data_IF_333843164961
#
_entry.id   IF_333843164961
#
_cell.length_a   1.000
_cell.length_b   1.000
_cell.length_c   1.000
_cell.angle_alpha   90.00
_cell.angle_beta   90.00
_cell.angle_gamma   90.00
#
_symmetry.space_group_name_H-M   'P 1'
#
loop_
_entity.id
_entity.type
_entity.pdbx_description
1 polymer ?
#
# COMPACT_ATOMS: atom_id res chain seq x y z
N UNK A 1 7.05 2.31 -11.29
CA UNK A 1 8.27 3.49 -10.38
C UNK A 1 9.38 2.44 -10.30
N UNK A 2 10.50 3.36 -10.37
CA UNK A 2 11.99 3.13 -10.34
C UNK A 2 12.58 4.28 -9.55
N UNK A 3 13.11 4.03 -8.05
CA UNK A 3 14.31 4.62 -7.27
C UNK A 3 15.61 4.25 -7.31
N UNK A 4 16.32 5.05 -7.56
CA UNK A 4 17.65 5.01 -8.14
C UNK A 4 18.65 5.63 -6.97
N UNK A 5 19.71 5.30 -6.96
CA UNK A 5 20.77 5.99 -5.80
C UNK A 5 22.30 5.86 -6.61
N UNK A 6 22.97 6.90 -6.30
CA UNK A 6 24.42 6.73 -7.38
C UNK A 6 24.01 7.59 -9.00
N UNK A 7 22.67 8.29 -8.76
CA UNK A 7 22.47 9.33 -10.07
C UNK A 7 23.55 10.46 -10.48
N UNK A 8 24.41 10.29 -10.74
CA UNK A 8 25.45 11.56 -11.12
C UNK A 8 25.51 11.80 -12.38
N UNK A 9 25.80 12.93 -12.90
CA UNK A 9 25.70 13.52 -13.90
C UNK A 9 24.89 12.73 -15.06
N UNK A 10 23.55 12.53 -14.63
CA UNK A 10 22.93 12.50 -15.64
C UNK A 10 22.08 13.41 -16.25
N UNK A 11 21.86 13.91 -17.36
CA UNK A 11 21.72 15.13 -18.40
C UNK A 11 20.43 14.76 -18.47
N UNK A 12 19.93 16.05 -18.40
CA UNK A 12 18.42 16.00 -18.25
C UNK A 12 17.60 15.84 -19.59
N UNK A 13 17.77 16.65 -20.86
CA UNK A 13 17.96 16.04 -22.25
C UNK A 13 17.81 14.70 -22.41
N UNK A 14 19.26 14.40 -22.35
CA UNK A 14 18.65 12.91 -22.34
C UNK A 14 18.03 11.91 -21.91
N UNK A 15 17.69 11.83 -20.50
CA UNK A 15 16.76 11.39 -19.76
C UNK A 15 15.41 11.84 -20.56
N UNK A 16 15.01 12.96 -20.48
CA UNK A 16 13.85 13.21 -21.56
C UNK A 16 13.65 12.61 -22.86
N UNK A 17 14.63 12.31 -23.67
CA UNK A 17 15.35 11.55 -25.10
C UNK A 17 14.86 9.86 -24.80
N UNK A 18 15.67 9.62 -23.79
CA UNK A 18 15.21 8.15 -23.20
C UNK A 18 13.54 7.83 -22.71
N UNK A 19 12.78 8.75 -21.97
CA UNK A 19 11.18 8.96 -21.84
C UNK A 19 10.60 8.24 -22.80
N UNK A 20 11.20 9.36 -23.96
CA UNK A 20 9.71 9.75 -25.20
C UNK A 20 10.40 8.36 -25.96
N UNK A 21 11.44 7.41 -26.29
CA UNK A 21 11.76 6.66 -26.94
C UNK A 21 10.87 5.59 -25.97
N UNK A 22 11.05 5.46 -24.75
CA UNK A 22 10.30 4.03 -24.27
C UNK A 22 8.72 4.46 -24.37
N UNK A 23 8.36 5.26 -24.05
CA UNK A 23 6.94 5.71 -24.81
C UNK A 23 6.69 5.24 -26.01
N UNK A 24 7.45 5.68 -27.11
CA UNK A 24 7.06 5.01 -28.61
C UNK A 24 7.15 4.33 -28.60
N UNK A 25 7.91 2.96 -28.20
CA UNK A 25 7.98 1.51 -27.96
C UNK A 25 6.88 1.30 -27.23
N UNK A 26 6.61 1.33 -26.49
CA UNK A 26 5.44 1.15 -26.05
C UNK A 26 3.85 1.10 -26.50
N UNK A 27 3.51 1.97 -27.34
CA UNK A 27 2.71 1.93 -27.99
C UNK A 27 1.88 3.30 -27.38
N UNK A 28 1.77 3.41 -26.55
CA UNK A 28 1.62 4.79 -26.08
C UNK A 28 1.41 6.23 -26.62
N UNK A 29 0.20 6.67 -27.12
CA UNK A 29 0.36 7.97 -27.91
C UNK A 29 1.07 8.78 -26.94
N UNK A 30 1.86 9.79 -27.04
CA UNK A 30 2.79 10.76 -27.01
C UNK A 30 1.92 12.45 -26.83
N UNK A 31 1.77 13.06 -25.97
CA UNK A 31 0.67 14.39 -26.71
C UNK A 31 1.82 15.47 -26.17
N UNK A 32 2.74 15.19 -24.85
CA UNK A 32 3.34 16.68 -25.13
C UNK A 32 4.96 16.13 -23.82
N UNK A 33 5.64 16.32 -24.19
CA UNK A 33 7.01 16.35 -23.66
C UNK A 33 7.60 17.45 -22.84
N UNK A 34 8.35 17.82 -21.82
CA UNK A 34 9.12 19.09 -21.61
C UNK A 34 9.97 18.35 -20.31
N UNK A 35 11.14 19.20 -20.34
CA UNK A 35 12.04 19.01 -19.52
C UNK A 35 12.34 20.68 -18.26
N UNK A 36 12.51 20.87 -17.35
CA UNK A 36 13.47 22.01 -16.35
C UNK A 36 14.63 21.09 -15.79
N UNK A 37 15.47 22.30 -15.91
CA UNK A 37 16.44 21.71 -15.50
C UNK A 37 17.30 22.80 -14.45
N UNK A 38 17.46 22.31 -13.44
CA UNK A 38 17.75 23.16 -12.09
C UNK A 38 19.66 23.11 -12.11
N UNK A 39 20.07 24.88 -12.06
CA UNK A 39 21.62 24.86 -11.51
C UNK A 39 21.63 24.66 -10.45
N UNK A 40 20.96 24.43 -9.50
CA UNK A 40 21.40 24.75 -7.76
C UNK A 40 20.75 26.06 -6.96
N UNK A 41 20.31 27.05 -8.13
CA UNK A 41 20.65 28.25 -7.48
C UNK A 41 19.22 28.77 -7.15
N UNK A 42 17.97 28.20 -7.06
CA UNK A 42 16.76 28.12 -6.71
C UNK A 42 15.92 26.88 -6.32
N UNK A 43 16.37 25.63 -7.15
CA UNK A 43 16.54 24.21 -6.71
C UNK A 43 17.29 23.70 -6.38
N UNK A 44 17.66 22.20 -5.82
CA UNK A 44 18.24 21.52 -5.75
C UNK A 44 19.29 21.52 -7.15
N UNK A 45 20.38 21.14 -7.82
CA UNK A 45 20.94 21.06 -8.80
C UNK A 45 20.26 19.70 -9.38
N UNK A 46 19.71 19.54 -10.53
CA UNK A 46 19.58 18.30 -11.33
C UNK A 46 18.24 18.70 -12.12
N UNK A 47 16.79 17.68 -12.44
CA UNK A 47 16.06 18.15 -13.38
C UNK A 47 14.58 17.62 -13.16
N UNK A 48 13.46 18.35 -13.59
CA UNK A 48 12.00 17.45 -13.58
C UNK A 48 11.93 17.36 -14.83
N UNK A 49 11.93 15.75 -15.40
CA UNK A 49 11.14 15.96 -16.73
C UNK A 49 9.81 15.27 -16.77
N UNK A 50 9.06 15.24 -17.42
CA UNK A 50 7.38 14.79 -18.26
C UNK A 50 6.99 14.50 -19.40
N UNK A 51 6.57 13.39 -19.78
CA UNK A 51 6.01 13.30 -21.05
C UNK A 51 4.87 12.15 -20.73
N UNK A 52 4.00 13.59 -21.28
CA UNK A 52 2.50 13.35 -21.15
C UNK A 52 2.02 12.41 -22.04
N UNK A 53 1.03 11.65 -22.05
CA UNK A 53 0.42 10.59 -22.17
C UNK A 53 -1.76 10.76 -22.65
N UNK A 54 -2.26 10.27 -23.58
CA UNK A 54 -3.37 10.26 -23.65
C UNK A 54 -4.15 9.25 -22.44
N UNK A 55 -4.53 10.57 -21.55
CA UNK A 55 -5.11 10.21 -20.20
C UNK A 55 -4.12 9.59 -19.03
N UNK A 56 -2.55 10.24 -19.59
CA UNK A 56 -1.50 9.73 -18.17
C UNK A 56 -0.03 10.34 -18.72
N UNK A 57 0.93 9.81 -17.56
CA UNK A 57 2.25 10.50 -17.70
C UNK A 57 3.07 9.49 -17.50
N UNK A 58 4.36 9.79 -17.98
CA UNK A 58 6.05 9.60 -17.26
C UNK A 58 6.49 10.88 -17.15
N UNK A 59 7.02 10.42 -15.76
CA UNK A 59 7.85 11.58 -15.31
C UNK A 59 9.24 11.12 -15.01
N UNK A 60 10.24 11.70 -14.43
CA UNK A 60 11.52 11.64 -14.21
C UNK A 60 12.29 12.80 -13.17
N UNK A 61 12.51 12.67 -11.91
CA UNK A 61 12.91 13.49 -10.69
C UNK A 61 14.44 12.95 -10.25
N UNK A 62 15.44 14.27 -10.64
CA UNK A 62 16.94 14.30 -10.79
C UNK A 62 17.44 14.95 -9.40
N UNK A 63 17.95 14.51 -8.69
CA UNK A 63 18.83 15.48 -7.64
C UNK A 63 19.95 15.04 -7.46
N UNK A 64 20.65 15.38 -8.32
CA UNK A 64 22.21 15.33 -8.91
C UNK A 64 23.04 15.24 -7.79
N UNK A 65 22.91 16.55 -6.85
CA UNK A 65 23.92 16.49 -5.41
C UNK A 65 23.83 15.44 -4.83
N UNK A 66 22.88 14.88 -4.29
CA UNK A 66 22.41 13.68 -3.73
C UNK A 66 22.21 12.20 -4.40
N UNK A 67 22.59 12.05 -5.73
CA UNK A 67 22.89 10.69 -6.85
C UNK A 67 21.40 10.33 -6.80
N UNK A 68 20.48 10.90 -6.47
CA UNK A 68 18.64 10.42 -6.98
C UNK A 68 18.19 10.71 -7.78
N UNK A 69 17.78 9.66 -8.16
CA UNK A 69 16.60 9.12 -9.31
C UNK A 69 15.35 8.53 -9.45
N UNK A 70 14.24 9.43 -9.42
CA UNK A 70 13.19 8.92 -9.44
C UNK A 70 12.26 8.78 -10.57
N UNK A 71 11.60 7.50 -11.12
CA UNK A 71 11.08 7.47 -12.38
C UNK A 71 9.81 6.72 -12.05
N UNK A 72 8.57 7.50 -12.74
CA UNK A 72 7.26 7.22 -12.62
C UNK A 72 6.74 6.75 -13.89
N UNK A 73 5.83 5.98 -14.29
CA UNK A 73 5.53 5.38 -15.79
C UNK A 73 3.85 5.35 -15.20
N UNK A 74 3.14 6.00 -15.89
CA UNK A 74 1.90 5.80 -15.68
C UNK A 74 0.62 5.56 -16.79
N UNK A 75 0.47 4.70 -17.20
CA UNK A 75 -0.38 4.40 -18.34
C UNK A 75 -1.66 4.38 -18.00
N UNK A 76 -3.01 4.35 -18.86
CA UNK A 76 -4.17 4.65 -18.96
C UNK A 76 -4.44 3.30 -20.67
N UNK A 77 -5.98 2.08 -20.29
CA UNK A 77 -5.72 1.12 -21.56
C UNK A 77 -4.81 -0.03 -21.42
N UNK A 78 -5.07 -0.27 -23.03
CA UNK A 78 -4.01 -1.24 -23.09
C UNK A 78 -2.66 -0.96 -23.30
N UNK A 79 -1.84 -0.50 -22.57
CA UNK A 79 -0.53 -0.07 -22.92
C UNK A 79 0.10 -0.65 -21.34
N UNK A 80 1.20 -1.11 -21.38
CA UNK A 80 1.63 -2.06 -19.97
C UNK A 80 2.89 -1.07 -19.47
N UNK A 81 2.69 -0.44 -18.78
CA UNK A 81 3.48 0.53 -17.96
C UNK A 81 5.10 0.06 -17.92
N UNK A 82 5.03 -1.40 -17.59
CA UNK A 82 5.94 -2.45 -16.97
C UNK A 82 7.17 -2.37 -18.52
N UNK A 83 6.48 -2.24 -19.48
CA UNK A 83 7.22 -1.68 -20.61
C UNK A 83 8.81 -0.38 -20.91
N UNK A 84 7.71 0.52 -20.22
CA UNK A 84 7.79 1.40 -20.64
C UNK A 84 9.03 1.62 -19.12
N UNK A 85 9.17 1.09 -18.27
CA UNK A 85 9.97 1.09 -17.40
C UNK A 85 11.39 0.26 -17.46
N UNK A 86 10.93 -0.79 -18.04
CA UNK A 86 11.79 -2.09 -18.63
C UNK A 86 13.19 -1.22 -19.32
N UNK A 87 12.84 -0.29 -20.57
CA UNK A 87 13.16 0.33 -21.44
C UNK A 87 14.25 0.84 -20.38
N UNK A 88 13.52 2.23 -19.94
CA UNK A 88 14.60 2.91 -18.60
C UNK A 88 15.24 2.42 -17.86
N UNK A 89 15.09 1.20 -17.48
CA UNK A 89 15.81 0.41 -16.40
C UNK A 89 17.67 0.01 -17.56
N UNK A 90 16.76 -0.84 -18.76
CA UNK A 90 18.02 -1.40 -19.07
C UNK A 90 18.93 -0.28 -19.85
N UNK A 91 18.05 0.83 -20.46
CA UNK A 91 18.97 1.82 -20.99
C UNK A 91 20.13 2.67 -19.50
N UNK A 92 19.42 2.63 -18.43
CA UNK A 92 20.06 2.87 -17.43
C UNK A 92 21.25 2.50 -16.84
N UNK A 93 21.27 0.95 -17.03
CA UNK A 93 21.71 -0.24 -16.63
C UNK A 93 23.32 -0.29 -17.53
N UNK A 94 22.56 0.26 -18.78
CA UNK A 94 24.11 -0.28 -19.65
C UNK A 94 25.24 1.45 -19.17
N UNK A 95 24.60 2.71 -19.51
CA UNK A 95 24.85 3.65 -19.65
C UNK A 95 26.08 3.99 -18.04
N UNK A 96 25.14 3.90 -16.88
CA UNK A 96 25.27 4.23 -16.13
C UNK A 96 25.42 3.57 -14.82
N UNK A 97 26.56 1.71 -14.91
CA UNK A 97 26.64 1.16 -14.17
C UNK A 97 26.84 0.82 -12.98
N UNK A 98 27.19 2.48 -12.20
CA UNK A 98 27.76 2.49 -11.10
C UNK A 98 26.40 2.28 -10.26
N UNK A 99 25.19 2.85 -10.71
CA UNK A 99 24.03 3.16 -10.07
C UNK A 99 23.18 1.94 -9.83
N UNK A 100 22.38 1.83 -8.51
CA UNK A 100 21.85 1.25 -7.78
C UNK A 100 20.34 1.18 -8.39
N UNK A 101 19.50 0.26 -8.54
CA UNK A 101 18.43 0.49 -8.24
C UNK A 101 17.73 -0.09 -7.23
N UNK A 102 17.45 0.63 -6.60
CA UNK A 102 17.05 0.41 -4.62
C UNK A 102 15.22 -0.45 -5.13
N UNK A 103 14.56 0.50 -5.87
CA UNK A 103 13.35 -0.43 -5.88
C UNK A 103 12.60 -0.05 -6.86
N UNK A 104 12.20 -1.58 -7.07
CA UNK A 104 11.24 -1.73 -8.81
C UNK A 104 9.50 -2.03 -7.99
N UNK A 105 8.84 -0.99 -8.42
CA UNK A 105 7.28 -1.37 -7.90
C UNK A 105 6.31 -1.09 -9.08
N UNK A 106 5.38 -2.10 -9.12
CA UNK A 106 4.05 -2.23 -9.83
C UNK A 106 2.91 -1.66 -8.87
N UNK A 107 2.02 -1.12 -8.93
CA UNK A 107 1.05 -0.26 -8.19
C UNK A 107 0.07 -0.68 -9.38
N UNK A 108 -1.14 -1.58 -8.88
CA UNK A 108 -1.75 -1.55 -10.08
C UNK A 108 -3.20 -0.45 -9.74
N UNK A 109 -3.75 0.75 -10.07
CA UNK A 109 -4.52 1.10 -9.67
C UNK A 109 -6.27 0.73 -10.80
N UNK A 110 -6.92 1.72 -10.54
CA UNK A 110 -8.10 1.43 -10.70
C UNK A 110 -8.98 -0.11 -10.52
N UNK A 111 -8.73 -0.75 -9.16
CA UNK A 111 -8.63 -2.57 -9.26
C UNK A 111 -10.26 -1.99 -9.62
N UNK A 112 -10.85 -2.86 -10.51
CA UNK A 112 -12.48 -2.77 -10.77
C UNK A 112 -12.86 -4.10 -10.31
N UNK A 113 -11.83 -5.34 -9.79
CA UNK A 113 -11.88 -6.20 -9.20
C UNK A 113 -12.92 -6.49 -7.82
N UNK A 114 -14.26 -7.26 -8.01
CA UNK A 114 -14.80 -7.22 -6.74
C UNK A 114 -13.79 -7.71 -5.31
N UNK A 115 -13.82 -7.40 -4.47
CA UNK A 115 -13.62 -7.42 -3.19
C UNK A 115 -13.86 -8.89 -3.07
N UNK A 116 -13.03 -10.12 -3.45
CA UNK A 116 -13.01 -11.44 -2.92
C UNK A 116 -12.68 -11.32 -1.21
N UNK A 117 -13.55 -12.58 -0.66
CA UNK A 117 -13.44 -12.76 0.78
C UNK A 117 -13.84 -11.86 2.00
N UNK A 118 -15.33 -11.21 1.68
CA UNK A 118 -16.10 -10.21 2.30
C UNK A 118 -15.64 -9.24 3.24
N UNK A 119 -15.86 -9.06 4.48
CA UNK A 119 -15.14 -7.90 5.20
C UNK A 119 -13.77 -7.89 5.26
N UNK A 120 -13.35 -9.51 5.36
CA UNK A 120 -11.61 -9.11 5.35
C UNK A 120 -11.03 -9.00 4.40
N UNK A 121 -11.14 -9.22 3.00
CA UNK A 121 -11.18 -9.07 1.91
C UNK A 121 -10.83 -7.19 1.41
N UNK A 122 -12.00 -6.49 2.21
CA UNK A 122 -11.91 -5.26 2.14
C UNK A 122 -11.30 -4.64 2.93
N UNK A 123 -10.95 -4.84 3.99
CA UNK A 123 -9.95 -3.93 4.99
C UNK A 123 -8.52 -4.49 4.49
N UNK A 124 -8.06 -6.24 4.13
CA UNK A 124 -6.83 -6.51 3.60
C UNK A 124 -6.22 -5.68 2.26
N UNK A 125 -7.57 -4.88 1.50
CA UNK A 125 -7.61 -4.06 -0.21
C UNK A 125 -7.37 -2.66 0.50
N UNK A 126 -8.02 -2.10 1.89
CA UNK A 126 -8.32 -0.63 1.39
C UNK A 126 -7.04 0.01 2.80
N UNK A 127 -7.14 -1.10 4.09
CA UNK A 127 -6.68 -0.76 5.38
C UNK A 127 -5.24 -0.56 4.94
N UNK A 128 -4.50 0.28 4.76
CA UNK A 128 -2.94 0.13 4.53
C UNK A 128 -2.09 1.24 5.21
N UNK A 129 -2.98 2.32 5.69
CA UNK A 129 -1.96 3.22 6.46
C UNK A 129 -2.52 3.62 8.16
N UNK A 130 -2.03 4.38 9.17
CA UNK A 130 -2.05 4.93 9.81
C UNK A 130 -3.25 3.38 10.90
N UNK A 131 -4.49 4.20 11.78
CA UNK A 131 -4.95 3.65 12.49
C UNK A 131 -5.86 1.82 11.20
N UNK A 132 -6.01 2.68 10.25
CA UNK A 132 -7.06 1.59 9.34
C UNK A 132 -5.58 0.48 9.02
N UNK A 133 -4.07 0.69 9.00
CA UNK A 133 -3.48 -0.17 8.73
C UNK A 133 -2.93 -0.86 10.02
N UNK A 134 -3.02 -0.55 11.05
CA UNK A 134 -2.85 -1.21 12.74
C UNK A 134 -4.28 -2.30 12.69
N UNK A 135 -5.58 -1.97 12.52
CA UNK A 135 -5.86 -2.78 12.53
C UNK A 135 -6.02 -4.10 11.13
N UNK A 136 -5.76 -3.94 10.14
CA UNK A 136 -5.30 -4.97 9.11
C UNK A 136 -4.09 -5.48 9.80
N UNK A 137 -2.89 -4.88 10.65
CA UNK A 137 -2.15 -5.90 10.81
C UNK A 137 -2.70 -6.91 12.16
N UNK A 138 -3.69 -5.83 12.63
CA UNK A 138 -3.86 -7.16 14.20
C UNK A 138 -5.01 -8.01 13.69
N UNK A 139 -5.69 -8.01 12.72
CA UNK A 139 -6.54 -8.89 12.14
C UNK A 139 -5.61 -9.81 11.31
N UNK A 140 -4.56 -9.76 10.85
CA UNK A 140 -3.37 -10.63 10.37
C UNK A 140 -3.00 -11.49 11.24
N UNK A 141 -2.28 -10.72 12.40
CA UNK A 141 -1.48 -11.52 13.53
C UNK A 141 -2.29 -12.17 14.28
N UNK A 142 -3.63 -11.66 14.45
CA UNK A 142 -4.53 -12.78 15.31
C UNK A 142 -4.98 -14.24 14.67
N UNK A 143 -5.28 -14.12 13.69
CA UNK A 143 -5.11 -15.39 12.53
C UNK A 143 -4.01 -16.07 12.48
N UNK A 144 -2.93 -15.51 12.00
CA UNK A 144 -1.36 -16.07 12.77
C UNK A 144 -1.37 -17.12 13.63
N UNK A 145 -1.61 -16.49 14.98
CA UNK A 145 -1.51 -17.06 16.25
C UNK A 145 -2.18 -18.01 16.59
N UNK A 146 -3.37 -17.68 15.83
CA UNK A 146 -5.01 -18.80 16.19
C UNK A 146 -4.42 -20.05 15.25
N UNK A 147 -4.07 -19.69 14.23
CA UNK A 147 -3.48 -21.01 13.28
C UNK A 147 -2.23 -21.76 13.70
N UNK A 148 -1.27 -21.30 14.28
CA UNK A 148 -0.07 -21.59 15.14
C UNK A 148 -0.74 -22.47 16.15
N UNK A 149 -1.82 -22.50 16.96
CA UNK A 149 -2.22 -22.83 18.18
C UNK A 149 -2.47 -22.12 19.11
N UNK A 150 -1.86 -20.84 18.75
CA UNK A 150 -1.99 -20.08 19.91
C UNK A 150 -3.66 -19.93 20.70
N UNK A 151 -3.63 -19.66 21.50
CA UNK A 151 -5.00 -19.06 22.30
C UNK A 151 -4.84 -17.64 23.14
N UNK A 152 -6.21 -17.04 23.17
CA UNK A 152 -6.26 -15.81 23.49
C UNK A 152 -6.94 -15.55 24.63
N UNK A 153 -6.07 -14.27 25.36
CA UNK A 153 -6.59 -13.53 26.67
C UNK A 153 -7.51 -12.56 25.98
N UNK A 154 -8.67 -12.71 26.52
CA UNK A 154 -9.40 -11.35 25.88
C UNK A 154 -9.81 -10.26 27.02
N UNK A 155 -9.51 -8.87 27.13
CA UNK A 155 -9.49 -8.13 27.76
C UNK A 155 -10.69 -7.49 27.40
N UNK A 156 -11.79 -7.14 28.54
CA UNK A 156 -13.05 -6.82 28.21
C UNK A 156 -13.26 -5.40 28.61
N UNK A 157 -13.32 -4.45 28.25
CA UNK A 157 -14.03 -3.30 28.18
C UNK A 157 -15.32 -3.06 28.74
N UNK A 158 -15.27 -1.64 29.67
CA UNK A 158 -17.32 -1.57 30.21
C UNK A 158 -17.92 -1.83 28.94
N UNK A 159 -19.43 -2.23 29.43
CA UNK A 159 -20.56 -2.75 28.47
C UNK A 159 -20.40 -3.12 27.21
N UNK A 160 -19.52 -3.87 27.24
CA UNK A 160 -19.40 -5.09 25.99
C UNK A 160 -19.97 -6.34 26.38
N UNK A 161 -20.88 -7.12 27.19
CA UNK A 161 -21.86 -7.63 27.67
C UNK A 161 -22.88 -6.79 27.18
N UNK A 162 -23.20 -5.89 26.98
CA UNK A 162 -24.37 -5.03 27.03
C UNK A 162 -24.31 -4.86 25.34
N UNK A 163 -23.12 -4.98 24.89
CA UNK A 163 -22.92 -4.64 23.15
C UNK A 163 -23.00 -6.39 22.96
N UNK A 164 -23.24 -7.21 23.26
CA UNK A 164 -23.92 -8.59 23.25
C UNK A 164 -22.54 -9.31 22.46
N UNK A 165 -21.12 -8.56 23.02
CA UNK A 165 -19.84 -9.47 22.31
C UNK A 165 -20.09 -10.71 22.40
N UNK A 166 -20.55 -11.66 23.75
CA UNK A 166 -20.95 -13.07 23.52
C UNK A 166 -21.03 -13.52 22.72
N UNK A 167 -22.06 -12.97 21.62
CA UNK A 167 -22.38 -13.84 20.16
C UNK A 167 -21.29 -13.85 19.68
N UNK A 168 -20.07 -12.87 19.55
CA UNK A 168 -19.06 -13.28 18.39
C UNK A 168 -17.89 -14.16 19.61
N UNK A 169 -17.66 -14.33 20.76
CA UNK A 169 -16.79 -14.94 21.58
C UNK A 169 -17.20 -16.32 21.78
N UNK A 170 -18.34 -16.29 21.84
CA UNK A 170 -18.87 -17.93 22.37
C UNK A 170 -18.34 -18.94 21.38
N UNK A 171 -18.39 -18.94 19.87
CA UNK A 171 -18.15 -19.14 19.05
C UNK A 171 -16.37 -19.62 19.16
N UNK A 172 -16.00 -18.56 19.31
CA UNK A 172 -14.45 -18.79 19.52
C UNK A 172 -13.70 -19.28 20.47
N UNK A 173 -14.32 -19.20 21.85
CA UNK A 173 -14.46 -20.26 23.44
C UNK A 173 -14.90 -21.68 22.91
N UNK A 174 -15.73 -21.78 22.35
CA UNK A 174 -16.46 -23.30 21.83
C UNK A 174 -15.12 -24.11 21.05
N UNK A 175 -14.34 -23.31 20.07
CA UNK A 175 -13.39 -24.04 19.61
C UNK A 175 -11.82 -23.45 20.11
N UNK A 176 -11.61 -23.53 21.01
CA UNK A 176 -10.51 -23.53 22.28
C UNK A 176 -10.01 -22.45 22.20
N UNK A 177 -10.02 -21.18 21.27
CA UNK A 177 -9.25 -20.34 20.55
C UNK A 177 -9.31 -19.21 21.55
N UNK A 178 -9.91 -18.85 22.65
CA UNK A 178 -10.42 -18.06 23.54
C UNK A 178 -9.88 -19.36 25.26
N UNK A 179 -8.63 -19.23 25.75
CA UNK A 179 -8.20 -19.80 27.24
C UNK A 179 -8.52 -18.95 28.60
N UNK A 180 -8.98 -17.69 28.47
CA UNK A 180 -9.10 -16.24 29.54
C UNK A 180 -10.09 -15.29 29.06
N UNK A 181 -10.83 -14.87 30.00
CA UNK A 181 -11.29 -13.69 29.66
C UNK A 181 -11.06 -12.84 31.09
N UNK A 182 -10.82 -11.84 30.61
CA UNK A 182 -10.82 -10.64 32.05
C UNK A 182 -11.58 -9.55 31.65
N UNK A 183 -12.49 -9.22 32.18
CA UNK A 183 -13.56 -8.60 32.36
C UNK A 183 -13.94 -7.46 33.78
N UNK A 184 -14.43 -6.43 34.17
CA UNK A 184 -14.95 -6.10 35.33
C UNK A 184 -16.03 -6.97 35.50
N UNK A 185 -17.19 -6.59 36.94
CA UNK A 185 -17.56 -7.09 37.60
C UNK A 185 -19.01 -6.85 37.01
N UNK A 186 -19.49 -5.54 36.64
CA UNK A 186 -20.54 -5.06 35.35
C UNK A 186 -21.04 -6.21 34.06
N UNK A 187 -19.44 -6.82 33.41
CA UNK A 187 -19.97 -7.61 32.58
C UNK A 187 -20.34 -8.91 33.03
N UNK A 188 -19.55 -9.50 33.93
CA UNK A 188 -20.27 -10.42 34.35
C UNK A 188 -21.55 -10.68 35.32
N UNK A 189 -22.01 -9.77 35.80
CA UNK A 189 -23.50 -9.01 36.43
C UNK A 189 -24.47 -9.24 35.17
N UNK A 190 -23.55 -8.97 34.37
CA UNK A 190 -24.95 -8.75 33.31
C UNK A 190 -25.56 -10.25 32.40
N UNK A 191 -24.41 -10.60 32.28
CA UNK A 191 -24.33 -12.14 31.57
C UNK A 191 -24.71 -13.06 32.19
N UNK A 192 -24.76 -13.09 33.62
CA UNK A 192 -25.60 -14.04 34.96
C UNK A 192 -26.89 -13.42 34.94
N UNK A 193 -27.09 -11.88 34.99
CA UNK A 193 -28.65 -11.93 35.07
C UNK A 193 -29.48 -12.05 33.49
N UNK A 194 -28.76 -12.05 32.63
CA UNK A 194 -29.13 -12.41 30.90
C UNK A 194 -29.58 -14.42 30.92
N UNK A 195 -28.56 -14.99 31.69
CA UNK A 195 -28.53 -16.23 31.73
C UNK A 195 -30.18 -16.64 32.52
N UNK A 196 -29.86 -15.91 33.85
CA UNK A 196 -31.13 -16.16 34.69
C UNK A 196 -32.53 -15.73 34.41
N UNK A 197 -32.56 -14.18 34.12
CA UNK A 197 -33.96 -13.36 33.88
C UNK A 197 -33.88 -12.79 32.50
N UNK A 198 -33.42 -13.02 31.72
CA UNK A 198 -33.57 -12.67 29.91
C UNK A 198 -34.86 -11.57 29.60
N UNK A 199 -35.99 -12.19 29.91
CA UNK A 199 -37.32 -12.23 29.91
C UNK A 199 -37.34 -10.88 30.50
N UNK A 200 -36.80 -10.38 31.60
CA UNK A 200 -37.12 -9.54 32.30
C UNK A 200 -36.17 -7.97 32.29
N UNK A 201 -35.31 -8.61 31.28
CA UNK A 201 -34.75 -7.21 31.02
C UNK A 201 -34.90 -6.03 30.13
N UNK A 202 -34.73 -4.93 30.32
CA UNK A 202 -35.33 -3.86 29.94
C UNK A 202 -34.81 -3.42 29.00
N UNK A 203 -34.72 -2.92 27.39
CA UNK A 203 -34.03 -2.22 26.91
C UNK A 203 -33.85 -0.92 26.85
#
# INVERSE_FOLDING_TARGET
MLDCTGAVGIDGDWMLALMERAVDASGARRVHSHIESFDGTVSPPGFASVVLLDESHVSAHCYSDTGLLAVDAFSCGNTDPARIIEVIESEIRERFPEMEINRRKRVERFLTEQVNGGVRGFVDRHFHHFNAGALRDCAQSLDKFLNQGGRLMVTLAGAMSTAEIGRSLAPLIRAGKIHAITCTGANLEEDVFNLVAHSKYQR
#
